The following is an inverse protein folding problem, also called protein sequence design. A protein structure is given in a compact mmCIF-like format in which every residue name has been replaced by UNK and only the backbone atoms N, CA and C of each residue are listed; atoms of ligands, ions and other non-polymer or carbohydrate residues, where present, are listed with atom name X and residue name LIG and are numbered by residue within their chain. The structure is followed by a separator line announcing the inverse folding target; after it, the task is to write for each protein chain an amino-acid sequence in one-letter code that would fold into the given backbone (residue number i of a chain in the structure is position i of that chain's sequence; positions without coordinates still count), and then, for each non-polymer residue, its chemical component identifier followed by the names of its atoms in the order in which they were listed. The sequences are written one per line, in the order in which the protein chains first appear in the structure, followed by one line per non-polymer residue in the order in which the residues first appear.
data_IF_050469838206
#
_entry.id   IF_050469838206
#
_cell.length_a   1.000
_cell.length_b   1.000
_cell.length_c   1.000
_cell.angle_alpha   90.00
_cell.angle_beta   90.00
_cell.angle_gamma   90.00
#
_symmetry.space_group_name_H-M   'P 1'
#
loop_
_entity.id
_entity.type
_entity.pdbx_description
1 polymer ?
#
# COMPACT_ATOMS: atom_id res chain seq x y z
N UNK A 1 2.69 -15.96 12.57
CA UNK A 1 3.14 -16.95 11.23
C UNK A 1 3.77 -16.15 10.61
N UNK A 2 4.81 -16.02 10.32
CA UNK A 2 5.96 -15.04 9.15
C UNK A 2 4.98 -14.89 7.90
N UNK A 3 5.00 -13.79 7.30
CA UNK A 3 4.47 -13.69 5.90
C UNK A 3 5.20 -14.47 4.81
N UNK A 4 4.58 -14.68 3.65
CA UNK A 4 5.59 -15.70 2.73
C UNK A 4 5.70 -14.58 1.44
N UNK A 5 6.97 -13.84 1.92
CA UNK A 5 7.21 -12.80 1.34
C UNK A 5 7.88 -12.84 -0.27
N UNK A 6 8.07 -14.14 -0.60
CA UNK A 6 8.48 -14.81 -1.85
C UNK A 6 7.12 -15.07 -2.70
N UNK A 7 6.33 -15.51 -2.06
CA UNK A 7 4.86 -15.67 -2.85
C UNK A 7 4.32 -13.97 -3.26
N UNK A 8 4.29 -13.34 -2.13
CA UNK A 8 4.12 -12.06 -2.39
C UNK A 8 4.84 -11.20 -3.75
N UNK A 9 6.00 -11.39 -3.52
CA UNK A 9 6.68 -10.68 -4.74
C UNK A 9 6.32 -10.98 -5.98
N UNK A 10 6.64 -12.78 -6.44
CA UNK A 10 5.60 -12.95 -7.22
C UNK A 10 4.11 -12.36 -7.87
N UNK A 11 3.49 -12.87 -6.83
CA UNK A 11 2.35 -11.84 -7.32
C UNK A 11 1.69 -10.66 -7.75
N UNK A 12 2.76 -9.46 -6.78
CA UNK A 12 2.81 -8.11 -7.21
C UNK A 12 3.70 -7.54 -8.42
N UNK A 13 4.63 -8.43 -8.71
CA UNK A 13 5.04 -8.56 -9.75
C UNK A 13 4.02 -8.61 -11.21
N UNK A 14 3.21 -9.58 -11.38
CA UNK A 14 2.35 -10.44 -11.98
C UNK A 14 1.27 -9.14 -12.31
N UNK A 15 0.47 -8.13 -11.57
CA UNK A 15 -0.21 -7.16 -11.56
C UNK A 15 -0.23 -6.57 -13.11
N UNK A 16 -1.41 -6.30 -13.51
CA UNK A 16 -1.48 -5.65 -14.45
C UNK A 16 -0.86 -4.03 -14.46
N UNK A 17 -0.52 -3.46 -13.39
CA UNK A 17 0.56 -2.30 -12.93
C UNK A 17 1.56 -2.86 -11.96
N UNK A 18 3.04 -3.47 -12.36
CA UNK A 18 3.41 -4.44 -11.63
C UNK A 18 4.34 -3.32 -10.70
N UNK A 19 4.22 -4.20 -9.35
CA UNK A 19 4.40 -3.55 -7.92
C UNK A 19 5.59 -4.57 -7.51
N UNK A 20 6.21 -4.17 -6.41
CA UNK A 20 7.18 -4.73 -5.59
C UNK A 20 6.23 -4.85 -4.05
N UNK A 21 7.31 -6.38 -3.34
CA UNK A 21 7.08 -6.15 -2.16
C UNK A 21 8.97 -5.13 -1.19
N UNK A 22 8.12 -4.23 -0.55
CA UNK A 22 9.14 -4.01 0.52
C UNK A 22 9.28 -4.37 2.09
N UNK A 23 10.19 -4.46 2.81
CA UNK A 23 10.17 -5.40 3.88
C UNK A 23 11.61 -4.69 4.65
N UNK A 24 11.59 -4.42 5.49
CA UNK A 24 13.16 -4.16 6.78
C UNK A 24 13.59 -3.10 6.46
N UNK A 25 14.64 -2.91 6.32
CA UNK A 25 15.45 -1.34 5.91
C UNK A 25 14.67 -0.72 4.99
N UNK A 26 14.36 -1.23 3.84
CA UNK A 26 14.16 -0.11 2.69
C UNK A 26 12.35 0.09 3.61
N UNK A 27 11.95 -0.27 3.37
CA UNK A 27 10.52 -0.34 4.16
C UNK A 27 10.70 1.36 5.84
N UNK A 28 11.48 0.83 6.36
CA UNK A 28 11.91 1.92 7.53
C UNK A 28 12.16 3.24 6.55
N UNK A 29 13.07 2.92 5.87
CA UNK A 29 13.55 4.23 5.20
C UNK A 29 11.92 4.75 4.21
N UNK A 30 11.36 4.23 3.53
CA UNK A 30 9.78 4.79 3.23
C UNK A 30 9.10 5.24 4.23
N UNK A 31 8.66 5.17 5.48
CA UNK A 31 8.17 5.49 6.25
C UNK A 31 8.59 6.33 6.73
N UNK A 32 9.95 6.83 6.85
CA UNK A 32 10.63 7.87 7.65
C UNK A 32 10.33 8.23 8.85
N UNK A 33 9.82 9.71 8.87
CA UNK A 33 9.44 9.92 10.01
C UNK A 33 8.16 10.14 10.31
N UNK A 34 7.13 9.63 9.00
CA UNK A 34 5.70 9.55 9.45
C UNK A 34 5.40 8.79 10.87
N UNK A 35 4.28 9.40 11.31
CA UNK A 35 3.31 8.95 12.88
C UNK A 35 2.49 7.96 12.13
N UNK A 36 1.82 7.17 12.61
CA UNK A 36 0.51 6.34 13.10
C UNK A 36 -0.75 7.46 12.97
N UNK A 37 -1.75 7.21 12.14
CA UNK A 37 -2.77 8.07 12.36
C UNK A 37 -3.84 7.09 13.38
N UNK A 38 -4.55 7.70 14.30
CA UNK A 38 -5.28 7.02 15.30
C UNK A 38 -6.26 7.71 15.03
N UNK A 39 -7.81 6.67 15.08
CA UNK A 39 -8.96 6.74 15.45
C UNK A 39 -9.47 8.28 15.51
N UNK A 40 -8.72 8.76 16.91
CA UNK A 40 -9.39 10.04 17.18
C UNK A 40 -9.09 10.96 16.08
N UNK A 41 -8.14 10.73 15.79
CA UNK A 41 -7.32 11.62 14.48
C UNK A 41 -7.79 11.76 12.89
N UNK A 42 -8.86 10.13 12.54
CA UNK A 42 -9.00 10.31 11.40
C UNK A 42 -10.19 11.40 10.76
N UNK A 43 -9.87 11.57 9.26
CA UNK A 43 -11.00 11.93 8.85
C UNK A 43 -11.53 11.48 7.84
N UNK A 44 -12.93 11.44 7.71
CA UNK A 44 -13.17 10.97 6.24
C UNK A 44 -12.05 11.10 5.00
N UNK A 45 -12.48 9.90 4.34
CA UNK A 45 -11.81 9.86 3.05
C UNK A 45 -12.47 10.83 1.82
N UNK A 46 -11.39 11.39 1.23
CA UNK A 46 -11.87 12.55 0.14
C UNK A 46 -12.98 11.81 -0.65
N UNK A 47 -14.15 12.53 -1.44
CA UNK A 47 -14.27 11.92 -2.45
C UNK A 47 -13.64 12.00 -3.66
N UNK A 48 -14.05 10.34 -4.31
CA UNK A 48 -13.25 10.04 -5.65
C UNK A 48 -13.29 11.27 -6.53
N UNK A 49 -12.29 10.91 -7.33
CA UNK A 49 -12.53 12.23 -8.69
C UNK A 49 -13.49 11.84 -9.60
N UNK A 50 -13.94 12.10 -9.88
CA UNK A 50 -14.91 12.02 -11.64
C UNK A 50 -13.80 10.90 -12.69
N UNK A 51 -14.85 9.51 -12.23
CA UNK A 51 -14.45 8.86 -13.52
C UNK A 51 -13.42 7.57 -12.82
N UNK A 52 -13.30 7.77 -11.89
CA UNK A 52 -12.21 7.03 -11.09
C UNK A 52 -12.26 5.58 -11.14
N UNK A 53 -13.84 5.20 -11.14
CA UNK A 53 -14.50 3.88 -11.00
C UNK A 53 -15.03 3.37 -12.50
N UNK A 54 -14.66 4.27 -13.79
CA UNK A 54 -15.11 4.12 -15.35
C UNK A 54 -14.78 2.69 -15.63
N UNK A 55 -14.48 1.31 -14.56
CA UNK A 55 -14.27 0.24 -15.40
C UNK A 55 -15.54 -0.48 -15.27
N UNK A 56 -16.56 -0.61 -16.54
CA UNK A 56 -17.76 -1.48 -16.49
C UNK A 56 -18.02 -1.06 -18.37
#
# INVERSE_FOLDING_TARGET
QPLDTATLTRLTASDAFPARVEQGLALRQFIGSARPVRDEDAVPSPEPPDGAFSIG
#
